data_IF_004329348012
#
_entry.id   IF_004329348012
#
_cell.length_a   1.000
_cell.length_b   1.000
_cell.length_c   1.000
_cell.angle_alpha   90.00
_cell.angle_beta   90.00
_cell.angle_gamma   90.00
#
_symmetry.space_group_name_H-M   'P 1'
#
loop_
_entity.id
_entity.type
_entity.pdbx_description
1 polymer ?
#
# COMPACT_ATOMS: atom_id res chain seq x y z
N UNK A 1 -0.44 1.47 9.64
CA UNK A 1 -0.81 1.58 8.58
C UNK A 1 0.77 2.85 8.26
N UNK A 2 1.89 1.56 7.74
CA UNK A 2 2.27 2.35 6.82
C UNK A 2 2.40 2.80 5.62
N UNK A 3 2.28 4.25 5.55
CA UNK A 3 2.48 4.76 4.63
C UNK A 3 3.91 5.24 4.32
N UNK A 4 4.56 4.89 3.45
CA UNK A 4 5.88 5.51 2.92
C UNK A 4 5.41 6.98 2.69
N UNK A 5 6.31 8.03 3.40
CA UNK A 5 5.54 9.47 3.27
C UNK A 5 5.61 9.84 1.65
N UNK A 6 4.50 10.23 1.32
CA UNK A 6 4.20 11.33 0.48
C UNK A 6 3.74 12.84 1.25
N UNK A 7 4.28 13.77 0.84
CA UNK A 7 4.23 15.20 1.79
C UNK A 7 3.39 15.99 0.71
N UNK A 8 2.42 16.17 1.63
CA UNK A 8 1.44 17.25 1.30
C UNK A 8 0.54 17.62 0.08
N UNK A 9 -0.25 16.87 -0.88
CA UNK A 9 -0.88 17.18 -1.75
C UNK A 9 -0.46 18.01 -3.25
N UNK A 10 -1.10 17.81 -4.27
CA UNK A 10 -1.67 16.48 -4.68
C UNK A 10 -1.28 16.05 -5.76
N UNK A 11 -1.26 14.35 -5.54
CA UNK A 11 -0.40 13.48 -6.61
C UNK A 11 -1.34 13.62 -8.09
N UNK A 12 -2.44 14.89 -7.91
CA UNK A 12 -2.77 14.80 -10.05
C UNK A 12 -1.79 15.27 -10.23
N UNK A 13 -1.05 14.52 -11.18
CA UNK A 13 0.00 15.12 -12.15
C UNK A 13 1.47 14.37 -12.08
N UNK A 14 1.72 13.64 -13.04
CA UNK A 14 3.03 13.42 -14.04
C UNK A 14 4.15 12.63 -13.45
N UNK A 15 4.09 11.24 -14.25
CA UNK A 15 5.47 10.66 -14.34
C UNK A 15 6.59 10.89 -13.61
N UNK A 16 7.22 9.46 -13.49
CA UNK A 16 8.58 8.96 -13.20
C UNK A 16 9.59 10.33 -12.31
N UNK A 17 9.41 10.52 -11.37
CA UNK A 17 10.81 11.15 -10.34
C UNK A 17 10.58 11.11 -9.49
N UNK A 18 12.47 11.40 -8.90
CA UNK A 18 12.62 9.77 -7.86
C UNK A 18 12.84 10.30 -6.34
N UNK A 19 11.78 11.05 -5.42
CA UNK A 19 11.15 11.92 -4.48
C UNK A 19 10.09 12.68 -4.24
N UNK A 20 9.20 11.94 -3.26
CA UNK A 20 8.14 11.98 -2.89
C UNK A 20 7.02 11.10 -2.92
N UNK A 21 7.45 10.04 -2.15
CA UNK A 21 6.34 8.68 -1.30
C UNK A 21 6.12 7.67 -1.69
N UNK A 22 5.64 6.66 -0.92
CA UNK A 22 4.68 5.49 -1.17
C UNK A 22 3.86 5.64 -2.60
N UNK A 23 3.67 5.01 -3.39
CA UNK A 23 2.52 4.73 -4.85
C UNK A 23 1.48 3.95 -3.66
N UNK A 24 1.90 3.12 -2.72
CA UNK A 24 1.13 1.70 -2.41
C UNK A 24 1.34 1.88 -1.18
N UNK A 25 0.20 2.22 -0.37
CA UNK A 25 -0.12 1.70 1.25
C UNK A 25 -0.27 0.24 1.42
N UNK A 26 0.15 -0.16 2.29
CA UNK A 26 -0.37 -1.47 3.01
C UNK A 26 -0.95 -0.99 5.07
N UNK A 27 -2.44 -1.67 5.32
CA UNK A 27 -2.92 -1.77 6.08
C UNK A 27 -2.28 -2.76 7.28
N UNK A 28 -1.42 -2.61 7.81
CA UNK A 28 -0.54 -3.53 9.12
C UNK A 28 -1.13 -3.45 10.54
N UNK A 29 -1.99 -2.53 10.50
CA UNK A 29 -2.25 -2.52 12.33
C UNK A 29 -4.21 -2.28 12.05
N UNK A 30 -4.48 -4.12 11.47
CA UNK A 30 -5.84 -4.50 11.42
C UNK A 30 -5.44 -5.48 12.71
N UNK A 31 -6.97 -5.57 13.43
CA UNK A 31 -7.00 -6.70 14.07
C UNK A 31 -6.76 -8.28 13.67
N UNK A 32 -6.18 -9.10 14.68
CA UNK A 32 -5.53 -10.46 13.74
C UNK A 32 -6.86 -11.12 13.96
N UNK A 33 -8.12 -10.63 13.76
CA UNK A 33 -9.31 -11.21 13.37
C UNK A 33 -9.72 -11.69 12.05
N UNK A 34 -9.11 -10.02 11.49
CA UNK A 34 -9.85 -9.68 10.06
C UNK A 34 -9.05 -10.77 9.09
N UNK A 35 -7.94 -11.10 9.60
CA UNK A 35 -7.09 -11.99 8.49
C UNK A 35 -6.83 -11.16 7.12
N UNK A 36 -6.71 -10.14 6.97
CA UNK A 36 -6.49 -9.57 5.51
C UNK A 36 -5.64 -8.52 6.02
N UNK A 37 -5.02 -8.23 4.45
CA UNK A 37 -4.08 -7.36 4.33
C UNK A 37 -4.56 -6.31 3.17
N UNK A 38 -5.28 -5.06 3.45
CA UNK A 38 -5.93 -3.96 2.50
C UNK A 38 -4.45 -3.53 1.93
N UNK A 39 -4.53 -3.32 0.59
CA UNK A 39 -3.24 -2.21 -0.19
C UNK A 39 -4.18 -1.79 -0.85
N UNK A 40 -3.53 0.21 -0.74
CA UNK A 40 -4.37 1.09 -1.39
C UNK A 40 -3.14 1.97 -2.08
N UNK A 41 -3.46 2.98 -3.28
CA UNK A 41 -3.18 3.75 -3.85
C UNK A 41 -3.17 4.95 -3.32
N UNK A 42 -1.92 5.46 -2.50
CA UNK A 42 -1.75 6.43 -2.01
C UNK A 42 -2.58 7.63 -2.93
N UNK A 43 -2.26 7.62 -4.01
CA UNK A 43 -2.41 9.11 -5.05
C UNK A 43 -4.08 8.63 -5.68
N UNK A 44 -4.79 7.79 -4.83
CA UNK A 44 -6.18 7.50 -5.32
C UNK A 44 -6.76 7.39 -3.86
N UNK A 45 -6.99 7.63 -2.92
CA UNK A 45 -7.62 7.33 -1.30
C UNK A 45 -8.52 7.19 -1.42
N UNK A 46 -9.69 7.50 -2.14
CA UNK A 46 -10.62 7.43 -2.15
C UNK A 46 -11.28 6.16 -3.56
N UNK A 47 -10.27 5.73 -3.82
CA UNK A 47 -10.02 4.59 -4.96
C UNK A 47 -10.42 3.48 -4.14
N UNK A 48 -10.66 1.95 -5.03
CA UNK A 48 -10.53 0.99 -4.30
C UNK A 48 -9.13 0.22 -4.11
N UNK A 49 -9.56 -0.31 -2.55
CA UNK A 49 -8.38 -1.02 -2.10
C UNK A 49 -8.82 -2.54 -2.63
N UNK A 50 -6.92 -3.09 -2.80
CA UNK A 50 -7.38 -4.35 -3.36
C UNK A 50 -6.90 -5.22 -1.76
N UNK A 51 -7.85 -6.02 -1.12
CA UNK A 51 -7.94 -7.08 -0.25
C UNK A 51 -7.02 -8.21 -0.69
N UNK A 52 -5.57 -8.75 0.46
CA UNK A 52 -5.33 -9.73 0.14
C UNK A 52 -5.89 -10.97 1.66
N UNK A 53 -6.44 -12.07 1.53
CA UNK A 53 -5.68 -13.21 2.71
C UNK A 53 -4.13 -12.90 3.24
N UNK A 54 -4.05 -12.67 4.28
CA UNK A 54 -2.53 -12.56 5.07
C UNK A 54 -1.42 -13.39 4.87
N UNK A 55 -2.42 -14.82 4.34
CA UNK A 55 -1.30 -16.12 3.50
C UNK A 55 -0.69 -16.02 2.58
N UNK A 56 -1.33 -15.27 1.49
CA UNK A 56 -1.33 -15.26 0.29
C UNK A 56 -0.58 -13.64 0.22
N UNK A 57 -0.62 -13.02 1.02
CA UNK A 57 0.18 -12.12 1.10
C UNK A 57 1.48 -11.96 1.00
N UNK A 58 1.92 -12.78 2.54
CA UNK A 58 3.13 -13.67 3.02
C UNK A 58 3.98 -13.99 1.92
N UNK A 59 3.12 -15.23 1.40
CA UNK A 59 3.89 -16.13 -0.04
C UNK A 59 3.71 -14.85 -1.11
N UNK A 60 3.20 -13.80 -1.16
CA UNK A 60 3.51 -13.00 -2.26
C UNK A 60 4.67 -12.37 -2.03
N UNK A 61 5.08 -11.32 -0.56
CA UNK A 61 6.39 -10.66 -0.02
C UNK A 61 7.60 -11.60 0.20
N UNK A 62 7.44 -13.07 0.28
CA UNK A 62 8.23 -14.05 0.15
C UNK A 62 8.85 -14.73 -1.23
N UNK A 63 7.75 -14.37 -1.74
CA UNK A 63 8.44 -14.84 -3.50
C UNK A 63 9.44 -13.55 -3.86
N UNK A 64 9.12 -12.37 -3.18
CA UNK A 64 10.14 -11.14 -4.08
C UNK A 64 11.45 -11.10 -3.21
N UNK A 65 11.48 -11.50 -1.89
CA UNK A 65 12.79 -11.73 -1.10
C UNK A 65 13.91 -12.97 -1.57
N UNK A 66 14.20 -12.63 -2.80
CA UNK A 66 15.55 -13.25 -3.17
C UNK A 66 16.69 -13.65 -2.00
#
# INVERSE_FOLDING_TARGET
MFALPCPALPCAGQGSNPGGGACLEVADNLPADLSVVPVRDSRNPHGHALVFPVDAWAAFVTTLRN
#
